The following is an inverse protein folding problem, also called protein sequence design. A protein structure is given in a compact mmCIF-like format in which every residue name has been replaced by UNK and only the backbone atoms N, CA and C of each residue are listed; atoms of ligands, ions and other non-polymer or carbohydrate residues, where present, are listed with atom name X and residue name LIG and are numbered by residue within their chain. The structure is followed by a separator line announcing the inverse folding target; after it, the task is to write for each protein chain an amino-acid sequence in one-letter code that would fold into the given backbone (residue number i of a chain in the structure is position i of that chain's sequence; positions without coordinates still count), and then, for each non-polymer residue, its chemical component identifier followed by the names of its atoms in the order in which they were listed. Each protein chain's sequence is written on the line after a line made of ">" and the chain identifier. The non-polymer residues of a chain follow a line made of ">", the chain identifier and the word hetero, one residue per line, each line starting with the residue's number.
data_IF_874278970218
#
_entry.id   IF_874278970218
#
_cell.length_a   1.000
_cell.length_b   1.000
_cell.length_c   1.000
_cell.angle_alpha   90.00
_cell.angle_beta   90.00
_cell.angle_gamma   90.00
#
_symmetry.space_group_name_H-M   'P 1'
#
loop_
_entity.id
_entity.type
_entity.pdbx_description
1 polymer ?
#
# COMPACT_ATOMS: atom_id res chain seq x y z
N UNK A 1 -15.04 16.21 -3.20
CA UNK A 1 -15.40 15.26 -2.68
C UNK A 1 -14.31 15.21 -1.00
N UNK A 2 -15.13 14.61 -0.30
CA UNK A 2 -14.13 14.60 0.84
C UNK A 2 -13.34 13.61 1.24
N UNK A 3 -13.22 12.60 0.21
CA UNK A 3 -12.57 11.56 0.55
C UNK A 3 -11.07 12.36 1.03
N UNK A 4 -10.53 11.40 2.15
CA UNK A 4 -9.33 11.54 2.84
C UNK A 4 -8.20 10.49 2.63
N UNK A 5 -8.83 9.95 2.91
CA UNK A 5 -7.63 8.13 2.99
C UNK A 5 -8.69 6.86 2.00
N UNK A 6 -7.71 6.39 1.38
CA UNK A 6 -8.13 5.07 1.04
C UNK A 6 -7.38 3.43 1.57
N UNK A 7 -7.50 2.58 1.57
CA UNK A 7 -6.85 1.27 1.80
C UNK A 7 -7.53 -0.35 1.37
N UNK A 8 -6.95 -0.69 0.08
CA UNK A 8 -7.68 -1.79 -0.28
C UNK A 8 -6.64 -3.12 0.30
N UNK A 9 -7.20 -4.51 0.60
CA UNK A 9 -6.73 -5.53 1.31
C UNK A 9 -7.61 -6.40 1.18
N UNK A 10 -7.13 -7.37 0.76
CA UNK A 10 -7.54 -8.59 0.76
C UNK A 10 -9.17 -8.74 0.22
N UNK A 11 -9.55 -8.42 -0.95
CA UNK A 11 -10.68 -8.08 -1.80
C UNK A 11 -11.75 -6.31 -1.60
N UNK A 12 -11.07 -5.95 -0.35
CA UNK A 12 -11.82 -5.32 -0.03
C UNK A 12 -11.53 -3.58 0.68
N UNK A 13 -11.93 -2.56 -0.07
CA UNK A 13 -12.11 -1.62 0.05
C UNK A 13 -12.30 -0.79 0.96
N UNK A 14 -11.55 0.08 2.33
CA UNK A 14 -12.10 0.66 2.88
C UNK A 14 -11.55 2.46 2.45
N UNK A 15 -12.68 2.98 3.01
CA UNK A 15 -12.36 4.55 2.41
C UNK A 15 -12.58 5.24 3.46
N UNK A 16 -11.97 6.63 3.72
CA UNK A 16 -12.14 7.28 4.87
C UNK A 16 -12.40 8.89 4.49
N UNK A 17 -13.78 9.18 4.69
CA UNK A 17 -14.37 10.43 4.17
C UNK A 17 -14.34 11.57 5.51
N UNK A 18 -13.96 13.08 5.24
CA UNK A 18 -13.57 14.02 6.10
C UNK A 18 -14.46 15.49 5.44
N UNK A 19 -14.97 16.21 6.63
CA UNK A 19 -15.86 16.94 6.30
C UNK A 19 -16.75 17.87 7.40
N UNK A 20 -17.96 18.18 6.61
CA UNK A 20 -18.83 18.60 7.57
C UNK A 20 -19.50 17.19 8.00
N UNK A 21 -20.72 17.13 8.88
CA UNK A 21 -21.21 16.00 9.39
C UNK A 21 -22.12 15.91 8.17
N UNK A 22 -23.18 16.70 7.65
CA UNK A 22 -23.81 16.49 6.79
C UNK A 22 -23.15 16.16 5.09
N UNK A 23 -21.81 16.32 5.08
CA UNK A 23 -21.63 15.79 3.48
C UNK A 23 -20.93 14.55 3.93
N UNK A 24 -20.41 14.18 5.08
CA UNK A 24 -19.51 13.09 5.24
C UNK A 24 -21.13 11.78 5.43
N UNK A 25 -22.14 12.32 6.55
CA UNK A 25 -23.53 11.42 6.18
C UNK A 25 -24.17 11.34 4.48
N UNK A 26 -24.21 12.00 3.80
CA UNK A 26 -24.61 12.01 2.57
C UNK A 26 -24.00 10.83 1.39
N UNK A 27 -22.84 10.98 1.82
CA UNK A 27 -21.65 10.13 1.16
C UNK A 27 -21.91 8.72 1.34
N UNK A 28 -21.90 8.45 2.85
CA UNK A 28 -21.71 7.17 3.59
C UNK A 28 -22.95 6.95 3.19
N UNK A 29 -24.36 7.63 3.08
CA UNK A 29 -25.77 7.24 2.39
C UNK A 29 -25.79 6.54 1.47
N UNK A 30 -25.06 7.37 0.30
CA UNK A 30 -25.09 6.98 -1.32
C UNK A 30 -24.12 5.49 -1.44
N UNK A 31 -23.12 5.64 -0.58
CA UNK A 31 -22.37 4.19 -0.51
C UNK A 31 -22.71 2.82 -0.08
N UNK A 32 -23.69 3.17 0.66
CA UNK A 32 -24.65 2.11 1.90
C UNK A 32 -25.56 1.38 0.32
N UNK A 33 -25.73 2.73 -0.30
CA UNK A 33 -27.23 2.84 -1.15
C UNK A 33 -26.83 2.04 -2.31
N UNK A 34 -25.58 2.31 -3.19
CA UNK A 34 -25.45 2.20 -4.39
C UNK A 34 -24.16 0.89 -4.45
N UNK A 35 -23.45 0.49 -3.47
CA UNK A 35 -22.25 -0.46 -3.69
C UNK A 35 -22.41 -1.58 -2.06
N UNK A 36 -23.59 -1.50 -1.27
CA UNK A 36 -23.47 -1.93 -0.15
C UNK A 36 -22.65 -1.96 1.22
N UNK A 37 -22.18 -0.49 1.01
CA UNK A 37 -21.03 -0.64 1.90
C UNK A 37 -21.61 0.01 3.55
N UNK A 38 -21.06 -0.72 4.40
CA UNK A 38 -20.85 -0.70 5.86
C UNK A 38 -19.88 -0.01 6.86
N UNK A 39 -20.56 1.07 7.66
CA UNK A 39 -19.77 1.89 7.77
C UNK A 39 -18.70 0.73 9.15
N UNK A 40 -17.22 0.98 8.99
CA UNK A 40 -15.97 0.28 10.04
C UNK A 40 -16.15 0.50 11.49
N UNK A 41 -16.53 -0.31 12.40
CA UNK A 41 -16.65 -0.21 13.99
C UNK A 41 -14.73 0.50 14.48
N UNK A 42 -15.22 0.96 15.17
CA UNK A 42 -13.50 1.66 15.37
C UNK A 42 -12.75 2.32 15.05
N UNK A 43 -13.11 3.18 13.46
CA UNK A 43 -12.98 3.31 12.37
C UNK A 43 -11.25 4.54 12.46
N UNK A 44 -11.49 5.00 13.80
CA UNK A 44 -10.02 5.79 14.02
C UNK A 44 -8.96 5.04 14.44
N UNK A 45 -9.13 4.29 15.18
CA UNK A 45 -8.44 2.89 15.84
C UNK A 45 -7.63 1.70 14.53
N UNK A 46 -8.47 2.08 13.59
CA UNK A 46 -8.22 1.27 12.08
C UNK A 46 -6.98 1.97 11.46
N UNK A 47 -7.50 3.11 11.32
CA UNK A 47 -6.63 3.97 10.18
C UNK A 47 -5.37 4.87 11.32
N UNK A 48 -5.42 4.31 12.71
CA UNK A 48 -4.05 4.51 13.86
C UNK A 48 -3.47 3.42 13.31
N UNK A 49 -3.99 2.29 13.33
CA UNK A 49 -3.03 0.77 13.44
C UNK A 49 -2.44 0.77 11.74
N UNK A 50 -3.17 1.07 10.20
CA UNK A 50 -2.50 1.42 9.26
C UNK A 50 -1.69 2.08 9.24
N UNK A 51 -1.64 3.66 9.90
CA UNK A 51 -1.00 4.76 9.84
C UNK A 51 0.97 4.08 10.34
N UNK A 52 0.55 3.40 11.60
CA UNK A 52 1.46 2.73 12.92
C UNK A 52 1.80 1.38 12.27
N UNK A 53 1.74 0.76 11.14
CA UNK A 53 1.79 -0.55 10.59
C UNK A 53 1.36 -1.61 11.81
N UNK A 54 0.31 -1.54 12.17
CA UNK A 54 -0.21 -2.51 13.34
C UNK A 54 -0.97 -3.31 12.80
N UNK A 55 -1.51 -3.38 11.87
CA UNK A 55 -2.76 -3.85 11.27
C UNK A 55 -2.53 -5.43 11.58
N UNK A 56 -3.14 -6.61 11.20
CA UNK A 56 -2.57 -7.99 11.20
C UNK A 56 -1.75 -7.95 10.11
N UNK A 57 -1.87 -7.39 8.82
CA UNK A 57 -0.78 -7.30 7.63
C UNK A 57 0.25 -7.45 7.59
N UNK A 58 0.40 -6.41 8.91
CA UNK A 58 2.21 -6.13 9.14
C UNK A 58 2.65 -7.26 10.13
N UNK A 59 2.18 -7.59 10.81
CA UNK A 59 2.02 -8.83 11.64
C UNK A 59 3.69 -9.42 11.39
N UNK A 60 4.75 -10.29 12.16
CA UNK A 60 4.99 -11.22 11.96
C UNK A 60 4.90 -12.55 12.36
N UNK A 61 3.63 -12.77 13.12
CA UNK A 61 3.49 -13.68 13.45
C UNK A 61 2.47 -14.43 12.43
N UNK A 62 2.14 -13.81 11.54
CA UNK A 62 0.99 -14.33 10.31
C UNK A 62 2.17 -14.85 9.18
N UNK A 63 3.49 -15.19 9.36
CA UNK A 63 4.56 -15.69 8.12
C UNK A 63 5.73 -14.76 8.38
N UNK A 64 6.61 -15.60 7.50
CA UNK A 64 7.48 -15.07 8.05
C UNK A 64 8.17 -14.23 6.34
N UNK A 65 7.44 -14.15 5.66
CA UNK A 65 7.57 -13.44 4.13
C UNK A 65 7.93 -12.31 4.15
N UNK A 66 9.29 -12.13 3.44
CA UNK A 66 9.61 -10.03 3.46
C UNK A 66 8.62 -9.26 3.21
N UNK A 67 8.89 -7.99 3.67
CA UNK A 67 7.93 -7.14 3.46
C UNK A 67 8.53 -5.89 2.53
N UNK A 68 8.00 -5.76 1.47
CA UNK A 68 8.35 -4.78 0.59
C UNK A 68 7.35 -4.10 0.56
N UNK A 69 8.29 -2.42 0.56
CA UNK A 69 7.18 -1.17 0.14
C UNK A 69 7.15 -0.88 -1.63
N UNK A 70 6.69 -0.66 -2.60
CA UNK A 70 6.60 -0.27 -3.90
C UNK A 70 6.06 1.36 -3.82
N UNK A 71 7.30 1.83 -4.30
CA UNK A 71 6.38 3.55 -5.02
C UNK A 71 5.77 3.37 -6.25
N UNK A 72 4.76 3.13 -6.75
CA UNK A 72 4.23 3.08 -7.92
C UNK A 72 3.18 4.16 -8.36
N UNK A 73 3.47 4.42 -9.65
CA UNK A 73 2.35 5.30 -10.51
C UNK A 73 1.01 5.22 -10.07
N UNK A 74 0.56 6.02 -9.27
CA UNK A 74 -0.90 6.13 -9.41
C UNK A 74 -1.80 4.92 -10.25
N UNK A 75 -1.83 5.33 -11.40
CA UNK A 75 -2.87 4.41 -12.36
C UNK A 75 -1.86 3.56 -13.14
N UNK A 76 -1.19 3.13 -12.03
CA UNK A 76 -0.07 1.31 -12.65
C UNK A 76 -1.34 0.37 -12.60
N UNK A 77 -1.05 -0.72 -13.83
CA UNK A 77 -1.36 -1.48 -13.50
C UNK A 77 -1.46 -2.48 -12.73
N UNK A 78 -2.32 -3.55 -12.45
CA UNK A 78 -2.25 -5.17 -11.27
C UNK A 78 -0.86 -5.07 -11.39
N UNK A 79 -0.57 -5.54 -10.66
CA UNK A 79 1.49 -6.18 -10.33
C UNK A 79 0.85 -7.61 -10.30
N UNK A 80 1.98 -8.63 -11.51
CA UNK A 80 1.46 -9.72 -11.02
C UNK A 80 2.94 -10.45 -9.93
N UNK A 81 2.71 -10.61 -9.14
CA UNK A 81 3.48 -11.08 -7.70
C UNK A 81 2.52 -12.25 -6.98
N UNK A 82 3.05 -13.12 -6.33
CA UNK A 82 2.75 -14.06 -5.54
C UNK A 82 2.92 -13.25 -3.97
N UNK A 83 1.97 -13.58 -3.27
CA UNK A 83 2.00 -13.25 -1.63
C UNK A 83 0.58 -12.40 -1.77
N UNK A 84 0.67 -11.31 -0.74
CA UNK A 84 -0.14 -10.58 0.07
C UNK A 84 0.24 -9.08 -0.26
N UNK A 85 -1.19 -8.23 -0.93
CA UNK A 85 -0.96 -6.73 -1.15
C UNK A 85 -1.58 -6.33 -0.05
N UNK A 86 -1.18 -4.51 0.35
CA UNK A 86 -2.43 -4.01 0.76
C UNK A 86 -1.79 -2.47 0.40
N UNK A 87 -2.87 -1.85 -0.29
CA UNK A 87 -2.41 -0.57 -1.34
C UNK A 87 -2.97 0.14 -0.67
N UNK A 88 -2.40 1.75 -0.56
CA UNK A 88 -2.99 2.81 -0.06
C UNK A 88 -2.77 3.67 -0.91
N UNK A 89 -2.60 5.07 -0.15
CA UNK A 89 -2.67 6.52 -1.16
C UNK A 89 -3.01 6.29 -2.62
N UNK A 90 -3.96 5.64 -2.98
CA UNK A 90 -4.78 5.78 -4.10
C UNK A 90 -4.18 4.83 -4.94
N UNK A 91 -3.11 4.15 -4.60
CA UNK A 91 -2.90 3.40 -5.42
C UNK A 91 -1.19 3.42 -6.25
N UNK A 92 -0.34 4.78 -5.18
CA UNK A 92 0.71 5.04 -4.92
C UNK A 92 1.49 4.15 -4.24
N UNK A 93 1.39 3.52 -2.93
CA UNK A 93 2.06 3.05 -2.20
C UNK A 93 1.57 1.48 -2.16
N UNK A 94 2.14 0.79 -2.39
CA UNK A 94 1.79 -0.96 -2.38
C UNK A 94 2.53 -1.55 -1.34
N UNK A 95 2.16 -2.31 -0.44
CA UNK A 95 2.64 -3.34 0.80
C UNK A 95 2.81 -4.74 -0.37
N UNK A 96 3.43 -5.22 0.12
CA UNK A 96 3.84 -6.50 -0.58
C UNK A 96 4.64 -7.51 0.32
N UNK A 97 3.90 -9.05 0.89
CA UNK A 97 4.75 -9.64 1.53
C UNK A 97 4.72 -10.74 0.58
N UNK A 98 5.77 -11.22 0.20
CA UNK A 98 5.97 -11.96 -0.42
C UNK A 98 7.72 -12.95 -0.31
N UNK A 99 7.64 -14.31 -0.73
CA UNK A 99 9.03 -14.87 -0.70
C UNK A 99 9.95 -15.21 -2.21
N UNK A 100 9.44 -14.01 -3.43
CA UNK A 100 9.80 -13.95 -4.54
C UNK A 100 11.37 -13.56 -4.02
N UNK A 101 11.87 -13.84 -5.18
CA UNK A 101 13.71 -13.34 -5.29
C UNK A 101 13.42 -11.82 -5.34
N UNK A 102 14.52 -11.17 -4.82
CA UNK A 102 14.68 -9.90 -4.95
C UNK A 102 14.43 -9.18 -6.26
N UNK A 103 15.09 -9.62 -7.07
CA UNK A 103 15.17 -9.38 -8.90
C UNK A 103 13.93 -9.62 -9.36
N UNK A 104 13.40 -10.56 -9.14
CA UNK A 104 11.53 -10.50 -9.43
C UNK A 104 10.99 -9.45 -8.92
N UNK A 105 10.76 -9.03 -7.53
CA UNK A 105 9.95 -7.78 -7.02
C UNK A 105 10.36 -6.69 -7.42
N UNK A 106 11.52 -6.51 -7.98
CA UNK A 106 12.03 -5.57 -8.32
C UNK A 106 11.82 -4.89 -10.04
N UNK A 107 11.61 -6.19 -10.76
CA UNK A 107 11.77 -6.72 -12.17
C UNK A 107 10.04 -6.05 -12.08
N UNK A 108 9.15 -6.58 -11.38
CA UNK A 108 7.94 -6.12 -11.18
C UNK A 108 7.24 -5.00 -11.21
N UNK A 109 8.05 -4.27 -10.35
CA UNK A 109 7.63 -3.02 -9.86
C UNK A 109 8.22 -2.02 -11.01
N UNK A 110 9.51 -1.98 -11.74
CA UNK A 110 10.28 -1.35 -12.66
C UNK A 110 9.38 -1.55 -13.90
N UNK A 111 8.49 -2.77 -14.53
CA UNK A 111 7.90 -2.95 -15.04
C UNK A 111 6.53 -2.07 -15.23
N UNK A 112 6.30 -1.39 -14.66
CA UNK A 112 5.13 -0.87 -14.19
C UNK A 112 5.19 0.94 -13.75
N UNK A 113 6.66 1.61 -13.46
CA UNK A 113 7.34 2.69 -13.45
C UNK A 113 7.20 2.90 -12.40
N UNK A 114 7.40 1.58 -11.48
CA UNK A 114 7.95 1.84 -9.89
C UNK A 114 8.90 1.32 -9.16
N UNK A 115 9.45 1.68 -8.27
CA UNK A 115 10.26 0.75 -7.23
C UNK A 115 9.94 -0.33 -6.26
N UNK A 116 10.55 -1.00 -5.61
CA UNK A 116 10.71 -1.73 -4.58
C UNK A 116 12.46 -1.92 -3.67
N UNK A 117 11.48 -1.54 -2.25
CA UNK A 117 12.39 -1.40 -1.31
C UNK A 117 11.85 -2.91 0.07
N UNK A 118 13.17 -3.10 0.65
CA UNK A 118 13.01 -4.41 1.19
C UNK A 118 12.50 -3.34 2.61
N UNK A 119 11.45 -3.61 3.23
CA UNK A 119 11.31 -3.05 4.44
C UNK A 119 11.37 -3.88 5.47
N UNK A 120 10.79 -4.84 5.75
CA UNK A 120 11.25 -6.32 7.04
C UNK A 120 11.82 -7.62 6.28
N UNK A 121 12.92 -8.22 6.88
CA UNK A 121 12.77 -9.59 6.72
C UNK A 121 14.05 -9.56 5.41
N UNK A 122 13.98 -10.45 5.03
CA UNK A 122 14.61 -10.99 3.83
C UNK A 122 16.02 -10.90 3.67
N UNK A 123 16.89 -10.78 2.53
CA UNK A 123 18.36 -10.88 2.67
C UNK A 123 18.20 -9.64 2.49
N UNK A 124 19.29 -8.61 3.45
CA UNK A 124 19.32 -7.45 3.26
C UNK A 124 21.13 -6.97 2.58
N UNK A 125 21.60 -8.19 2.40
CA UNK A 125 22.87 -8.48 1.58
C UNK A 125 22.73 -7.88 0.12
N UNK A 126 21.39 -8.20 -0.64
CA UNK A 126 21.05 -7.81 -1.75
C UNK A 126 20.59 -6.15 -1.79
N UNK A 127 20.81 -5.45 -0.99
CA UNK A 127 20.39 -4.18 -0.71
C UNK A 127 18.76 -3.99 -0.69
N UNK A 128 18.95 -2.92 0.32
CA UNK A 128 17.54 -2.49 1.14
C UNK A 128 16.79 -1.76 -0.56
N UNK A 129 17.16 -0.90 -0.96
CA UNK A 129 16.77 0.25 -1.95
C UNK A 129 17.56 -0.35 -3.34
N UNK A 130 16.92 -0.14 -4.26
CA UNK A 130 16.94 0.16 -5.57
C UNK A 130 18.03 0.56 -5.63
N UNK A 131 19.04 0.43 -6.57
CA UNK A 131 20.03 1.28 -6.93
C UNK A 131 19.83 2.64 -7.66
N UNK A 132 20.35 3.69 -7.98
CA UNK A 132 19.60 4.99 -8.39
C UNK A 132 20.11 4.96 -9.88
N UNK A 133 19.30 4.98 -11.02
CA UNK A 133 19.05 5.45 -12.24
C UNK A 133 20.44 6.55 -12.38
N UNK A 134 21.46 6.72 -13.08
CA UNK A 134 22.49 6.92 -13.28
C UNK A 134 22.41 8.78 -13.11
N UNK A 135 21.33 9.18 -13.52
CA UNK A 135 20.93 11.00 -13.58
C UNK A 135 20.43 11.34 -12.46
N UNK A 136 20.02 10.34 -11.55
CA UNK A 136 19.25 10.61 -9.98
C UNK A 136 20.34 10.36 -9.16
N UNK A 137 21.79 9.29 -9.69
CA UNK A 137 22.61 9.04 -8.50
C UNK A 137 23.41 10.45 -8.69
N UNK A 138 23.64 10.64 -10.06
CA UNK A 138 24.27 12.19 -9.91
C UNK A 138 23.79 13.50 -9.18
N UNK A 139 22.99 13.85 -8.92
CA UNK A 139 22.18 14.26 -8.20
C UNK A 139 22.75 14.29 -6.46
N UNK A 140 22.34 12.98 -6.13
CA UNK A 140 22.28 12.70 -5.00
C UNK A 140 24.27 12.71 -4.52
N UNK A 141 25.01 12.62 -5.16
CA UNK A 141 26.40 12.93 -4.74
C UNK A 141 26.96 14.24 -4.85
N UNK A 142 25.94 15.36 -4.85
CA UNK A 142 26.44 16.37 -4.92
C UNK A 142 25.69 17.43 -3.49
#
# INVERSE_FOLDING_TARGET
>A
MPLSARCWQAGELTLRFSGTVSAVEHIVSQFAEQHGASELDDAEQYWADLRDQRLPFFDTTAGDEPLWRLSMPSNAARINLPGRQLIEWGGALHWWRTDAPTATVRAAAQALGGTASLFRGGDKAEGVFEPLAAPIARIHRN
#
